data_IF_602393502416
#
_entry.id   IF_602393502416
#
_cell.length_a   1.000
_cell.length_b   1.000
_cell.length_c   1.000
_cell.angle_alpha   90.00
_cell.angle_beta   90.00
_cell.angle_gamma   90.00
#
_symmetry.space_group_name_H-M   'P 1'
#
loop_
_entity.id
_entity.type
_entity.pdbx_description
1 polymer ?
#
# COMPACT_ATOMS: atom_id res chain seq x y z
N UNK A 1 -7.64 14.77 12.64
CA UNK A 1 -6.95 13.63 12.36
C UNK A 1 -5.56 13.86 12.82
N UNK A 2 -5.06 13.05 13.78
CA UNK A 2 -3.29 13.28 14.02
C UNK A 2 -3.11 11.70 13.02
N UNK A 3 -1.87 12.29 12.49
CA UNK A 3 -1.07 11.26 12.11
C UNK A 3 -0.39 10.57 13.26
N UNK A 4 -0.33 9.07 13.62
CA UNK A 4 -0.09 8.18 14.67
C UNK A 4 1.43 7.57 14.58
N UNK A 5 1.81 7.48 12.72
CA UNK A 5 2.34 6.91 12.82
C UNK A 5 3.00 6.87 11.10
N UNK A 6 4.60 6.60 10.86
CA UNK A 6 4.54 6.68 9.41
C UNK A 6 5.68 5.03 9.53
N UNK A 7 5.74 4.45 8.27
CA UNK A 7 6.72 3.83 7.89
C UNK A 7 6.99 3.83 6.81
N UNK A 8 8.31 3.69 6.29
CA UNK A 8 9.10 3.55 4.64
C UNK A 8 9.86 1.86 4.50
N UNK A 9 8.98 1.53 3.37
CA UNK A 9 9.12 -0.26 3.17
C UNK A 9 9.74 0.01 2.35
N UNK A 10 10.90 -1.02 1.91
CA UNK A 10 10.62 -2.12 0.65
C UNK A 10 9.54 -2.86 0.44
N UNK A 11 8.70 -2.77 -0.69
CA UNK A 11 7.87 -3.64 -1.12
C UNK A 11 8.34 -4.57 -2.86
N UNK A 12 9.08 -5.39 -2.20
CA UNK A 12 9.29 -6.25 -3.52
C UNK A 12 8.32 -7.31 -3.92
N UNK A 13 8.11 -7.26 -5.08
CA UNK A 13 7.21 -8.61 -5.13
C UNK A 13 7.38 -10.26 -4.94
N UNK A 14 8.66 -10.30 -4.99
CA UNK A 14 9.31 -11.12 -4.23
C UNK A 14 8.68 -12.26 -2.81
N UNK A 15 8.71 -10.97 -1.67
CA UNK A 15 7.83 -10.97 -0.74
C UNK A 15 6.41 -12.14 -0.61
N UNK A 16 6.18 -12.04 -1.80
CA UNK A 16 4.98 -13.15 -1.89
C UNK A 16 5.42 -14.67 -2.73
N UNK A 17 4.84 -15.65 -1.73
CA UNK A 17 5.69 -17.29 -1.89
C UNK A 17 5.01 -17.87 -3.22
N UNK A 18 4.06 -16.92 -3.91
CA UNK A 18 3.36 -17.28 -5.17
C UNK A 18 4.57 -16.86 -6.14
N UNK A 19 4.64 -15.48 -6.07
CA UNK A 19 6.25 -15.04 -6.72
C UNK A 19 7.47 -15.35 -6.86
N UNK A 20 7.70 -15.69 -5.82
CA UNK A 20 8.84 -16.28 -5.49
C UNK A 20 9.35 -17.84 -5.41
N UNK A 21 8.40 -18.63 -5.04
CA UNK A 21 8.28 -19.90 -5.38
C UNK A 21 9.52 -20.57 -4.84
N UNK A 22 9.55 -19.90 -3.19
CA UNK A 22 10.75 -20.70 -2.50
C UNK A 22 11.98 -19.80 -2.05
N UNK A 23 12.04 -18.68 -3.00
CA UNK A 23 13.46 -17.55 -3.58
C UNK A 23 12.94 -16.33 -2.59
N UNK A 24 12.00 -16.35 -2.05
CA UNK A 24 11.56 -15.08 -0.62
C UNK A 24 12.38 -15.52 0.41
N UNK A 25 12.82 -16.39 0.60
CA UNK A 25 13.83 -16.95 1.52
C UNK A 25 14.69 -15.92 1.83
N UNK A 26 15.44 -15.82 0.66
CA UNK A 26 16.69 -14.84 0.12
C UNK A 26 16.77 -13.81 0.79
N UNK A 27 15.11 -13.29 0.66
CA UNK A 27 14.55 -11.93 1.75
C UNK A 27 13.82 -11.71 3.13
N UNK A 28 14.40 -13.00 3.73
CA UNK A 28 13.66 -13.66 4.61
C UNK A 28 13.58 -12.16 5.98
N UNK A 29 14.57 -11.33 6.04
CA UNK A 29 14.39 -10.33 6.65
C UNK A 29 13.93 -9.07 6.73
N UNK A 30 13.79 -8.89 5.12
CA UNK A 30 12.99 -7.80 4.68
C UNK A 30 11.17 -8.64 4.96
N UNK A 31 11.05 -9.65 4.80
CA UNK A 31 9.57 -10.48 5.12
C UNK A 31 9.56 -10.10 6.76
N UNK A 32 10.27 -10.47 7.34
CA UNK A 32 10.59 -10.01 8.90
C UNK A 32 10.23 -8.93 9.75
N UNK A 33 10.81 -7.79 8.63
CA UNK A 33 10.72 -6.41 9.25
C UNK A 33 9.21 -5.75 8.82
N UNK A 34 8.31 -6.48 7.36
CA UNK A 34 7.15 -6.10 7.24
C UNK A 34 6.41 -6.51 8.17
N UNK A 35 6.40 -8.16 8.13
CA UNK A 35 5.78 -8.80 8.98
C UNK A 35 5.52 -7.89 10.63
N UNK A 36 6.90 -7.39 11.03
CA UNK A 36 6.61 -6.77 12.30
C UNK A 36 5.87 -5.45 12.28
N UNK A 37 6.07 -4.64 11.09
CA UNK A 37 5.43 -2.87 11.04
C UNK A 37 3.76 -4.12 10.72
N UNK A 38 3.62 -4.89 10.00
CA UNK A 38 2.22 -5.02 10.06
C UNK A 38 1.44 -5.19 11.39
N UNK A 39 1.87 -5.98 12.30
CA UNK A 39 1.52 -5.93 13.63
C UNK A 39 1.51 -4.89 14.54
N UNK A 40 2.70 -3.89 13.98
CA UNK A 40 2.42 -2.46 14.99
C UNK A 40 1.36 -1.49 14.01
N UNK A 41 1.65 -1.49 13.18
CA UNK A 41 -0.04 -1.22 12.50
C UNK A 41 -1.58 -1.77 12.85
N UNK A 42 -1.54 -2.61 12.83
CA UNK A 42 -2.46 -3.51 13.72
C UNK A 42 -3.19 -2.88 15.16
N UNK A 43 -1.60 -3.10 15.72
CA UNK A 43 -2.13 -2.21 16.95
C UNK A 43 -2.51 -0.97 17.45
N UNK A 44 -1.72 -0.45 16.52
CA UNK A 44 -2.41 1.39 16.18
C UNK A 44 -3.80 1.13 16.32
N UNK A 45 -4.54 0.57 15.28
CA UNK A 45 -5.68 0.41 15.19
C UNK A 45 -5.92 1.69 13.98
N UNK A 46 -5.08 2.10 13.28
CA UNK A 46 -5.42 3.39 12.42
C UNK A 46 -7.07 3.34 11.65
N UNK A 47 -7.94 4.45 11.71
CA UNK A 47 -9.19 4.23 11.00
C UNK A 47 -9.13 4.23 8.87
N UNK A 48 -7.71 5.30 9.05
CA UNK A 48 -7.51 5.24 7.57
C UNK A 48 -5.86 5.11 7.36
N UNK A 49 -5.48 4.12 6.30
CA UNK A 49 -4.00 4.09 5.95
C UNK A 49 -3.76 4.69 4.68
N UNK A 50 -2.85 5.75 4.61
CA UNK A 50 -2.34 6.45 3.58
C UNK A 50 -0.71 5.83 3.09
N UNK A 51 -1.16 5.12 1.52
CA UNK A 51 -0.34 4.48 0.95
C UNK A 51 0.36 5.26 0.08
N UNK A 52 1.53 5.41 -0.41
CA UNK A 52 1.89 6.32 -1.30
C UNK A 52 3.10 4.97 -2.09
N UNK A 53 2.67 5.11 -3.49
CA UNK A 53 3.77 4.25 -4.14
C UNK A 53 3.65 4.60 -5.71
N UNK A 54 5.27 4.27 -5.77
CA UNK A 54 5.40 4.56 -7.28
C UNK A 54 5.14 3.94 -8.78
N UNK A 55 3.84 3.21 -7.90
CA UNK A 55 2.94 2.41 -9.07
C UNK A 55 1.93 3.06 -9.56
N UNK A 56 1.31 3.87 -8.88
CA UNK A 56 -0.09 4.67 -9.09
C UNK A 56 0.69 5.77 -10.68
N UNK A 57 -0.64 5.90 -10.98
CA UNK A 57 -0.12 7.39 -11.90
C UNK A 57 0.60 8.30 -11.58
N UNK A 58 1.80 8.45 -12.32
CA UNK A 58 2.65 9.37 -11.97
C UNK A 58 2.52 10.77 -12.84
N UNK A 59 2.36 11.97 -12.46
CA UNK A 59 2.43 12.49 -13.54
C UNK A 59 3.90 14.07 -13.13
N UNK A 60 4.27 14.50 -13.77
CA UNK A 60 5.73 15.23 -13.47
C UNK A 60 5.50 16.76 -12.76
N UNK A 61 4.28 17.01 -12.38
CA UNK A 61 3.74 18.46 -11.59
C UNK A 61 2.17 17.87 -10.50
N UNK A 62 2.34 17.02 -10.38
CA UNK A 62 0.99 16.62 -9.76
C UNK A 62 0.80 15.18 -9.37
N UNK A 63 0.39 15.09 -7.92
CA UNK A 63 0.05 13.92 -7.22
C UNK A 63 -1.22 13.73 -7.57
N UNK A 64 -1.30 11.81 -7.85
CA UNK A 64 -2.36 11.46 -8.32
C UNK A 64 -3.08 10.90 -7.02
N UNK A 65 -4.20 11.29 -6.50
CA UNK A 65 -5.49 10.49 -5.68
C UNK A 65 -6.60 9.63 -6.51
N UNK A 66 -6.72 8.33 -6.08
CA UNK A 66 -7.71 7.63 -7.37
C UNK A 66 -9.32 8.48 -6.02
N UNK A 67 -10.05 9.01 -7.07
CA UNK A 67 -11.63 9.06 -6.33
C UNK A 67 -12.32 8.20 -6.25
N UNK A 68 -11.44 6.78 -6.61
CA UNK A 68 -12.96 5.70 -6.60
C UNK A 68 -12.97 5.29 -5.04
N UNK A 69 -14.29 4.96 -4.48
CA UNK A 69 -14.66 4.17 -3.22
C UNK A 69 -13.87 3.10 -2.71
N UNK A 70 -13.46 1.90 -3.98
CA UNK A 70 -12.63 0.93 -3.92
C UNK A 70 -11.71 0.98 -4.88
N UNK A 71 -10.30 -0.22 -3.87
CA UNK A 71 -9.39 -0.05 -4.99
C UNK A 71 -9.36 -1.55 -5.19
N UNK A 72 -9.09 -2.47 -6.08
CA UNK A 72 -8.68 -3.30 -6.53
C UNK A 72 -7.62 -4.02 -7.61
N UNK A 73 -6.75 -4.90 -7.30
CA UNK A 73 -5.82 -5.32 -8.54
C UNK A 73 -4.81 -6.61 -7.74
N UNK A 74 -4.57 -7.11 -8.87
CA UNK A 74 -4.07 -8.28 -8.46
C UNK A 74 -2.59 -8.35 -9.22
N UNK A 75 -1.66 -9.57 -8.95
CA UNK A 75 -0.54 -9.96 -9.29
C UNK A 75 -0.27 -10.94 -10.43
N UNK A 76 -0.68 -10.79 -11.27
CA UNK A 76 -0.98 -11.22 -12.96
C UNK A 76 0.30 -10.77 -13.68
N UNK A 77 1.03 -9.56 -13.37
CA UNK A 77 2.04 -8.76 -13.72
C UNK A 77 3.46 -9.79 -13.26
N UNK A 78 3.64 -10.63 -12.40
CA UNK A 78 4.28 -11.50 -11.38
C UNK A 78 4.02 -12.73 -11.43
N UNK A 79 2.90 -13.24 -12.84
CA UNK A 79 2.79 -14.89 -12.54
C UNK A 79 1.77 -15.08 -11.51
N UNK A 80 1.11 -14.36 -10.38
CA UNK A 80 0.41 -14.79 -9.48
C UNK A 80 -1.19 -14.10 -9.56
N UNK A 81 -1.68 -14.23 -10.96
CA UNK A 81 -3.06 -13.83 -11.16
C UNK A 81 -3.96 -14.29 -10.16
N UNK A 82 -3.72 -15.30 -9.40
CA UNK A 82 -5.02 -15.91 -8.40
C UNK A 82 -4.69 -14.55 -6.83
N UNK A 83 -3.48 -14.09 -6.97
CA UNK A 83 -3.09 -13.46 -5.58
C UNK A 83 -4.00 -12.03 -5.86
N UNK A 84 -5.34 -11.55 -5.54
CA UNK A 84 -5.61 -10.44 -5.45
C UNK A 84 -5.92 -9.60 -3.83
N UNK A 85 -5.96 -8.24 -4.48
CA UNK A 85 -5.97 -7.28 -3.17
C UNK A 85 -7.52 -6.81 -3.52
N UNK A 86 -8.15 -6.13 -2.26
CA UNK A 86 -9.59 -4.94 -2.24
C UNK A 86 -9.64 -4.63 -1.20
N UNK A 87 -9.76 -2.92 -0.99
CA UNK A 87 -9.51 -2.27 -0.33
C UNK A 87 -10.65 -0.88 -0.26
N UNK A 88 -11.24 -0.77 0.74
CA UNK A 88 -11.99 0.72 0.45
C UNK A 88 -11.42 1.67 0.52
N UNK A 89 -11.75 2.92 0.12
CA UNK A 89 -11.06 4.14 -0.34
C UNK A 89 -11.61 5.05 0.92
N UNK A 90 -10.91 5.98 1.94
CA UNK A 90 -11.86 6.84 2.32
C UNK A 90 -11.89 8.18 1.41
N UNK A 91 -13.46 8.53 0.74
CA UNK A 91 -13.81 9.43 0.00
C UNK A 91 -13.88 10.86 1.03
N UNK A 92 -14.16 10.41 2.37
CA UNK A 92 -14.66 11.74 3.36
C UNK A 92 -12.32 12.52 3.34
N UNK A 93 -11.63 11.57 3.62
CA UNK A 93 -10.37 12.28 3.86
C UNK A 93 -10.15 12.14 2.40
N UNK A 94 -10.01 11.92 1.43
CA UNK A 94 -9.75 12.00 0.17
C UNK A 94 -10.42 13.84 -0.28
N UNK A 95 -11.61 13.66 -0.15
CA UNK A 95 -12.36 14.67 -0.29
C UNK A 95 -11.55 16.14 0.77
N UNK A 96 -11.09 16.28 1.83
CA UNK A 96 -10.57 16.80 3.23
C UNK A 96 -9.12 17.02 1.84
N UNK A 97 -8.81 16.55 2.27
CA UNK A 97 -7.13 16.38 1.57
C UNK A 97 -6.91 17.53 0.10
N UNK A 98 -7.95 16.89 -0.80
CA UNK A 98 -7.80 17.56 -1.77
C UNK A 98 -8.11 19.58 -1.95
N UNK A 99 -9.53 19.50 -0.92
CA UNK A 99 -9.44 20.59 -0.43
C UNK A 99 -8.37 21.78 0.05
N UNK A 100 -7.83 21.04 1.15
CA UNK A 100 -6.82 21.59 1.58
C UNK A 100 -5.87 22.27 0.25
N UNK A 101 -5.19 21.13 -0.90
CA UNK A 101 -4.19 20.97 -1.35
C UNK A 101 -4.51 22.18 -2.40
N UNK A 102 -5.26 22.45 -2.51
CA UNK A 102 -5.84 23.30 -3.79
C UNK A 102 -6.03 24.85 -3.08
N UNK A 103 -5.66 24.96 -2.07
CA UNK A 103 -5.46 26.53 -1.38
C UNK A 103 -4.16 27.13 -1.45
#
# INVERSE_FOLDING_TARGET
MSVVAAFAVPHPPLILPEVGRGEEKTIQKTIDGLDRIGREIAELKPETVVLSSPHALLYADYFHIPESTEYRDNMRRFGAGGLSIAARCDGEFVGALCGIAAE
#
